data_IF_948016831991
#
_entry.id   IF_948016831991
#
_cell.length_a   1.000
_cell.length_b   1.000
_cell.length_c   1.000
_cell.angle_alpha   90.00
_cell.angle_beta   90.00
_cell.angle_gamma   90.00
#
_symmetry.space_group_name_H-M   'P 1'
#
loop_
_entity.id
_entity.type
_entity.pdbx_description
1 polymer ?
#
# COMPACT_ATOMS: atom_id res chain seq x y z
N UNK A 1 9.54 14.61 22.64
CA UNK A 1 8.09 14.68 22.01
C UNK A 1 9.06 14.22 20.51
N UNK A 2 9.35 15.73 20.05
CA UNK A 2 10.11 15.94 18.83
C UNK A 2 11.34 14.92 18.55
N UNK A 3 12.12 14.99 19.46
CA UNK A 3 13.06 13.71 19.81
C UNK A 3 12.86 12.64 19.39
N UNK A 4 11.87 11.61 19.77
CA UNK A 4 11.48 10.87 19.86
C UNK A 4 11.01 10.83 18.16
N UNK A 5 10.30 11.40 17.28
CA UNK A 5 9.78 11.47 16.09
C UNK A 5 11.63 11.17 15.24
N UNK A 6 12.78 11.74 15.81
CA UNK A 6 14.27 11.80 15.04
C UNK A 6 15.02 10.43 15.21
N UNK A 7 14.07 9.41 16.17
CA UNK A 7 14.66 8.23 16.82
C UNK A 7 13.84 7.42 15.55
N UNK A 8 12.69 7.10 15.00
CA UNK A 8 12.58 6.73 14.49
C UNK A 8 12.55 6.35 13.47
N UNK A 9 13.31 5.07 12.98
CA UNK A 9 13.16 4.61 11.79
C UNK A 9 12.77 3.93 10.39
N UNK A 10 12.45 3.90 9.75
CA UNK A 10 11.64 3.15 8.78
C UNK A 10 12.40 1.53 8.63
N UNK A 11 11.84 0.63 8.29
CA UNK A 11 11.98 -0.59 8.39
C UNK A 11 11.02 -1.45 7.65
N UNK A 12 11.37 -2.11 6.73
CA UNK A 12 10.33 -3.08 6.10
C UNK A 12 10.61 -4.36 6.65
N UNK A 13 9.51 -5.36 6.13
CA UNK A 13 10.04 -6.80 6.45
C UNK A 13 9.23 -7.58 5.41
N UNK A 14 9.33 -8.11 4.56
CA UNK A 14 8.70 -9.15 3.69
C UNK A 14 8.88 -10.95 4.35
N UNK A 15 7.61 -11.24 4.01
CA UNK A 15 7.41 -12.61 4.58
C UNK A 15 6.49 -13.39 3.89
N UNK A 16 5.99 -14.80 3.77
CA UNK A 16 4.74 -15.27 3.17
C UNK A 16 3.98 -15.84 4.90
N UNK A 17 2.58 -15.81 4.51
CA UNK A 17 1.55 -16.33 5.11
C UNK A 17 1.30 -17.53 4.99
N UNK A 18 -0.16 -17.85 5.67
CA UNK A 18 -0.01 -19.05 5.49
C UNK A 18 -0.77 -18.75 3.74
N UNK A 19 -0.65 -20.35 2.90
CA UNK A 19 -1.10 -20.41 1.56
C UNK A 19 -0.57 -20.25 0.56
N UNK A 20 0.71 -19.34 0.98
CA UNK A 20 1.66 -18.91 -0.13
C UNK A 20 1.40 -17.55 -0.58
N UNK A 21 0.82 -16.41 0.47
CA UNK A 21 0.51 -15.19 0.49
C UNK A 21 1.58 -14.50 0.87
N UNK A 22 2.23 -13.67 0.07
CA UNK A 22 3.44 -12.60 0.15
C UNK A 22 2.47 -11.90 1.30
N UNK A 23 3.55 -10.97 1.91
CA UNK A 23 3.26 -10.19 2.74
C UNK A 23 4.27 -8.86 2.64
N UNK A 24 4.14 -7.55 2.46
CA UNK A 24 5.16 -6.27 2.59
C UNK A 24 4.75 -5.42 3.70
N UNK A 25 5.63 -5.70 4.75
CA UNK A 25 5.38 -4.87 6.34
C UNK A 25 6.13 -3.47 6.12
N UNK A 26 5.53 -2.24 6.23
CA UNK A 26 6.31 -1.44 6.45
C UNK A 26 6.00 -0.85 8.09
N UNK A 27 7.18 -0.42 8.78
CA UNK A 27 7.19 -0.19 9.79
C UNK A 27 7.60 1.08 10.26
N UNK A 28 7.78 1.61 11.39
CA UNK A 28 8.18 2.93 12.07
C UNK A 28 8.79 2.49 13.22
N UNK A 29 9.73 2.42 13.79
CA UNK A 29 10.29 1.99 15.01
C UNK A 29 11.60 2.63 15.54
N UNK A 30 11.34 3.13 16.92
CA UNK A 30 12.95 3.77 17.89
C UNK A 30 13.40 2.27 18.34
N UNK A 31 12.85 1.05 18.36
CA UNK A 31 13.92 -0.02 18.84
C UNK A 31 12.99 -1.30 17.62
N UNK A 32 14.81 -1.24 17.20
CA UNK A 32 14.17 -2.13 15.19
C UNK A 32 14.59 -3.61 16.00
N UNK A 33 15.23 -3.64 17.12
CA UNK A 33 15.05 -5.20 17.64
C UNK A 33 13.74 -5.88 18.14
N UNK A 34 12.87 -4.68 19.04
CA UNK A 34 11.89 -4.66 19.72
C UNK A 34 10.26 -5.65 18.20
N UNK A 35 10.57 -5.00 16.79
CA UNK A 35 10.14 -4.46 15.49
C UNK A 35 10.35 -6.20 15.49
N UNK A 36 11.84 -6.58 15.03
CA UNK A 36 11.71 -7.75 14.52
C UNK A 36 11.47 -8.66 14.90
N UNK A 37 11.48 -9.04 16.10
CA UNK A 37 11.00 -9.57 17.02
C UNK A 37 9.78 -10.03 17.14
N UNK A 38 9.04 -9.07 17.19
CA UNK A 38 7.53 -9.15 17.14
C UNK A 38 6.89 -9.60 15.89
N UNK A 39 7.23 -8.73 14.54
CA UNK A 39 6.55 -9.65 13.31
C UNK A 39 7.29 -10.61 13.08
N UNK A 40 8.49 -10.93 13.53
CA UNK A 40 8.73 -12.53 13.30
C UNK A 40 7.38 -13.63 14.26
N UNK A 41 7.18 -13.07 15.66
CA UNK A 41 6.70 -13.94 16.21
C UNK A 41 4.93 -13.74 15.86
N UNK A 42 4.59 -12.99 15.21
CA UNK A 42 3.34 -12.54 14.37
C UNK A 42 3.27 -13.70 13.00
N UNK A 43 4.19 -13.92 12.27
CA UNK A 43 4.24 -14.29 11.12
C UNK A 43 4.28 -16.20 11.55
N UNK A 44 5.22 -16.62 12.69
CA UNK A 44 5.21 -17.71 12.64
C UNK A 44 4.22 -18.05 14.02
N UNK A 45 3.65 -17.53 14.52
CA UNK A 45 2.55 -18.50 15.32
C UNK A 45 1.08 -18.10 14.61
N UNK A 46 1.35 -17.27 13.13
CA UNK A 46 0.13 -17.39 12.43
C UNK A 46 0.00 -17.85 11.27
N UNK A 47 1.04 -19.00 10.90
CA UNK A 47 1.44 -20.15 9.71
C UNK A 47 1.57 -19.53 8.48
N UNK A 48 3.06 -18.07 9.17
CA UNK A 48 3.82 -18.09 7.91
C UNK A 48 5.14 -18.13 8.41
N UNK A 49 5.98 -16.82 7.58
CA UNK A 49 7.83 -17.43 7.83
C UNK A 49 8.02 -16.11 7.21
N UNK A 50 8.53 -15.37 8.06
CA UNK A 50 9.29 -14.41 7.91
C UNK A 50 10.67 -14.22 6.68
N UNK A 51 10.93 -13.97 5.71
CA UNK A 51 12.06 -13.76 5.09
C UNK A 51 12.88 -12.83 4.75
N UNK A 52 13.68 -12.74 4.01
CA UNK A 52 14.59 -11.76 3.84
C UNK A 52 14.49 -10.43 3.34
N UNK A 53 15.03 -9.27 3.09
CA UNK A 53 14.82 -7.93 2.06
C UNK A 53 14.99 -8.61 0.65
N UNK A 54 13.79 -7.95 -0.13
CA UNK A 54 13.83 -8.45 -0.90
C UNK A 54 12.93 -9.98 -1.79
N UNK A 55 12.56 -10.34 -0.78
CA UNK A 55 11.94 -11.44 -1.19
C UNK A 55 10.46 -11.31 -1.46
N UNK A 56 10.24 -10.78 -1.49
CA UNK A 56 8.49 -10.34 -1.99
C UNK A 56 8.43 -9.40 -2.95
N UNK A 57 8.76 -8.42 -2.49
CA UNK A 57 9.13 -6.62 -2.94
C UNK A 57 9.10 -6.81 -4.59
N UNK A 58 8.99 -7.46 -5.28
CA UNK A 58 9.06 -7.25 -6.72
C UNK A 58 7.76 -8.24 -7.06
N UNK A 59 7.06 -8.71 -6.42
CA UNK A 59 5.48 -8.83 -6.28
C UNK A 59 4.72 -7.78 -6.79
N UNK A 60 5.14 -6.98 -6.18
CA UNK A 60 4.23 -5.60 -5.53
C UNK A 60 4.70 -4.33 -6.75
N UNK A 61 3.98 -3.61 -7.66
CA UNK A 61 4.19 -2.30 -8.09
C UNK A 61 4.18 -0.84 -7.11
N UNK A 62 4.81 -0.65 -6.89
CA UNK A 62 5.18 1.02 -5.81
C UNK A 62 4.07 2.05 -6.48
N UNK A 63 2.89 2.53 -6.17
CA UNK A 63 2.50 3.51 -7.19
C UNK A 63 1.84 4.91 -6.21
N UNK A 64 1.86 5.61 -6.82
CA UNK A 64 1.23 6.80 -5.96
C UNK A 64 -0.48 7.27 -6.21
N UNK A 65 -0.92 8.01 -5.58
CA UNK A 65 -2.38 8.41 -5.91
C UNK A 65 -2.86 9.57 -5.46
N UNK A 66 -4.00 9.82 -6.19
CA UNK A 66 -4.54 11.63 -5.93
C UNK A 66 -5.93 10.90 -5.82
N UNK A 67 -6.51 11.29 -5.04
CA UNK A 67 -8.19 11.87 -5.00
C UNK A 67 -8.62 13.23 -5.36
N UNK A 68 -8.96 13.61 -5.98
CA UNK A 68 -9.66 14.85 -6.12
C UNK A 68 -10.89 15.19 -6.61
N UNK A 69 -11.45 16.10 -6.20
CA UNK A 69 -13.11 16.46 -6.70
C UNK A 69 -13.35 16.07 -8.09
N UNK A 70 -14.51 15.39 -8.50
CA UNK A 70 -14.78 15.45 -9.90
C UNK A 70 -16.08 16.60 -10.73
N UNK A 71 -15.91 17.48 -9.37
CA UNK A 71 -16.78 18.56 -9.84
C UNK A 71 -16.08 19.38 -11.23
N UNK A 72 -16.88 19.35 -12.02
CA UNK A 72 -16.63 20.42 -13.11
C UNK A 72 -15.31 19.86 -13.93
N UNK A 73 -14.69 18.48 -13.83
CA UNK A 73 -13.91 17.73 -14.59
C UNK A 73 -14.91 16.80 -15.35
N UNK A 74 -13.86 16.41 -16.25
CA UNK A 74 -13.70 15.58 -17.87
C UNK A 74 -13.22 14.74 -17.28
N UNK A 75 -13.46 13.18 -17.45
CA UNK A 75 -12.38 12.35 -17.11
C UNK A 75 -11.67 12.10 -18.75
N UNK A 76 -11.87 12.40 -19.74
CA UNK A 76 -11.18 12.50 -20.88
C UNK A 76 -10.24 13.46 -20.84
N UNK A 77 -10.81 14.67 -20.42
CA UNK A 77 -9.65 15.58 -20.46
C UNK A 77 -8.66 15.48 -19.74
N UNK A 78 -9.37 14.87 -18.30
CA UNK A 78 -8.12 14.52 -17.15
C UNK A 78 -7.12 13.75 -17.41
N UNK A 79 -7.16 12.93 -18.75
CA UNK A 79 -6.26 11.38 -18.73
C UNK A 79 -5.25 12.59 -19.86
N UNK A 80 -6.20 12.77 -20.78
CA UNK A 80 -4.90 14.07 -21.79
C UNK A 80 -4.30 15.04 -20.94
N UNK A 81 -4.22 15.42 -20.14
CA UNK A 81 -3.73 16.62 -19.36
C UNK A 81 -2.40 15.58 -18.85
N UNK A 82 -2.99 14.50 -18.21
CA UNK A 82 -2.07 13.66 -16.45
C UNK A 82 -1.34 12.82 -17.07
N UNK A 83 -1.40 12.03 -18.56
CA UNK A 83 -0.71 10.82 -19.03
C UNK A 83 0.46 11.41 -19.32
N UNK A 84 0.75 12.79 -19.44
CA UNK A 84 2.35 12.85 -19.59
C UNK A 84 2.95 12.99 -18.53
N UNK A 85 2.37 13.26 -17.69
CA UNK A 85 2.91 13.31 -16.53
C UNK A 85 3.01 12.22 -15.45
N UNK A 86 2.30 10.72 -16.00
CA UNK A 86 2.76 9.60 -15.42
C UNK A 86 1.57 8.78 -14.77
N UNK A 87 0.28 9.49 -14.78
CA UNK A 87 -0.72 8.82 -14.73
C UNK A 87 -1.48 7.96 -15.72
N UNK A 88 -1.03 6.73 -14.79
CA UNK A 88 -1.39 5.25 -15.35
C UNK A 88 -2.79 4.73 -15.64
N UNK A 89 -3.91 4.97 -14.53
CA UNK A 89 -4.86 5.20 -14.55
C UNK A 89 -5.79 6.32 -13.81
N UNK A 90 -7.30 6.85 -14.37
CA UNK A 90 -7.99 7.67 -13.47
C UNK A 90 -9.35 6.87 -13.57
N UNK A 91 -9.57 6.59 -12.59
CA UNK A 91 -10.63 6.26 -12.48
C UNK A 91 -11.85 7.11 -11.31
N UNK A 92 -13.13 7.13 -11.63
CA UNK A 92 -13.98 7.95 -10.89
C UNK A 92 -15.35 7.51 -10.42
N UNK A 93 -15.20 7.90 -8.84
CA UNK A 93 -15.72 6.94 -7.75
C UNK A 93 -16.70 8.43 -7.10
N UNK A 94 -18.52 8.25 -7.51
CA UNK A 94 -18.79 9.17 -7.00
C UNK A 94 -18.45 10.45 -7.49
N UNK A 95 -17.99 11.17 -6.09
CA UNK A 95 -17.51 12.53 -6.94
C UNK A 95 -16.20 13.21 -6.69
N UNK A 96 -15.77 12.29 -7.04
CA UNK A 96 -14.17 11.97 -7.09
C UNK A 96 -13.32 11.28 -7.93
N UNK A 97 -12.31 11.72 -8.38
CA UNK A 97 -11.45 10.75 -9.64
C UNK A 97 -9.86 10.36 -8.73
N UNK A 98 -10.21 9.04 -9.07
CA UNK A 98 -8.65 8.52 -8.36
C UNK A 98 -8.00 8.28 -9.35
N UNK A 99 -6.65 9.04 -9.25
CA UNK A 99 -5.54 8.83 -10.46
C UNK A 99 -4.69 7.88 -9.59
N UNK A 100 -4.03 7.28 -10.56
CA UNK A 100 -2.87 6.36 -10.01
C UNK A 100 -1.82 6.42 -11.21
N UNK A 101 -0.66 6.41 -10.71
CA UNK A 101 0.58 6.74 -11.39
C UNK A 101 1.86 6.29 -10.60
N UNK A 102 2.93 6.11 -11.34
CA UNK A 102 3.77 5.00 -10.61
C UNK A 102 5.21 5.98 -9.49
N UNK A 103 4.91 5.50 -8.51
CA UNK A 103 5.88 6.08 -7.44
C UNK A 103 6.50 6.74 -7.30
N UNK A 104 7.48 7.09 -8.69
CA UNK A 104 8.39 8.33 -9.25
C UNK A 104 7.66 9.64 -9.73
N UNK A 105 6.40 9.38 -10.08
CA UNK A 105 5.50 10.48 -10.72
C UNK A 105 4.91 11.49 -9.54
N UNK A 106 4.87 10.97 -8.07
CA UNK A 106 4.01 11.52 -7.36
C UNK A 106 4.45 13.22 -7.47
N UNK A 107 5.77 13.67 -7.25
CA UNK A 107 6.02 15.24 -7.41
C UNK A 107 5.48 15.75 -9.14
N UNK A 108 5.60 15.29 -10.08
CA UNK A 108 5.34 15.71 -11.02
C UNK A 108 4.07 15.95 -10.83
N UNK A 109 3.15 15.06 -10.85
CA UNK A 109 1.85 14.80 -10.56
C UNK A 109 0.68 16.09 -9.98
N UNK A 110 1.51 16.12 -8.74
CA UNK A 110 1.03 17.16 -7.75
C UNK A 110 1.32 18.72 -7.95
N UNK A 111 2.16 18.58 -8.90
CA UNK A 111 2.51 20.22 -9.37
C UNK A 111 1.86 20.28 -10.25
N UNK A 112 1.32 19.70 -11.27
CA UNK A 112 0.70 19.92 -12.74
C UNK A 112 -0.80 19.77 -12.23
N UNK A 113 -1.54 19.18 -10.69
CA UNK A 113 -2.68 19.02 -10.39
C UNK A 113 -2.80 20.82 -9.67
N UNK A 114 -2.18 21.22 -8.99
CA UNK A 114 -1.77 22.45 -9.00
C UNK A 114 -1.98 23.35 -9.73
N UNK A 115 -1.27 23.17 -10.73
CA UNK A 115 -1.07 24.10 -11.65
C UNK A 115 -2.62 24.53 -12.45
N UNK A 116 -3.43 23.24 -12.63
CA UNK A 116 -4.59 22.85 -13.02
C UNK A 116 -5.59 23.81 -12.10
N UNK A 117 -5.51 24.31 -10.46
CA UNK A 117 -6.44 24.63 -9.78
C UNK A 117 -7.00 23.40 -9.52
N UNK A 118 -6.86 22.33 -9.20
CA UNK A 118 -7.75 20.81 -8.68
C UNK A 118 -7.58 20.92 -7.27
N UNK A 119 -8.67 20.88 -6.48
CA UNK A 119 -8.62 19.73 -5.03
C UNK A 119 -8.08 18.98 -4.51
N UNK A 120 -6.53 18.82 -4.37
CA UNK A 120 -6.63 17.80 -3.95
C UNK A 120 -7.46 17.06 -2.76
N UNK A 121 -8.25 16.04 -2.75
CA UNK A 121 -8.70 15.67 -1.35
C UNK A 121 -8.01 14.77 -0.78
N UNK A 122 -7.05 14.11 -1.25
CA UNK A 122 -6.19 13.23 -0.77
C UNK A 122 -5.20 12.26 -1.38
N UNK A 123 -4.23 12.33 -1.09
CA UNK A 123 -3.30 11.82 -1.98
C UNK A 123 -1.86 10.79 -0.75
N UNK A 124 -1.48 9.84 -1.63
CA UNK A 124 -0.63 9.18 -0.74
C UNK A 124 0.15 7.82 -2.03
N UNK A 125 0.62 6.94 -1.37
CA UNK A 125 1.50 6.26 -1.80
C UNK A 125 0.76 4.37 -1.29
N UNK A 126 1.00 3.16 -2.45
CA UNK A 126 0.16 1.99 -2.22
C UNK A 126 1.52 1.29 -3.14
N UNK A 127 1.21 0.24 -2.60
CA UNK A 127 1.86 -0.88 -3.36
C UNK A 127 0.95 -2.10 -3.86
N UNK A 128 0.82 -2.27 -5.50
CA UNK A 128 -0.05 -2.88 -5.94
C UNK A 128 0.68 -4.51 -6.07
N UNK A 129 -0.36 -5.51 -5.58
CA UNK A 129 0.30 -7.22 -6.24
C UNK A 129 0.16 -7.07 -7.82
N UNK A 130 1.01 -7.63 -8.77
CA UNK A 130 0.83 -7.59 -9.92
C UNK A 130 0.18 -8.93 -10.40
N UNK A 131 -0.03 -9.54 -8.95
CA UNK A 131 -0.53 -11.09 -9.21
C UNK A 131 -1.39 -11.36 -7.83
N UNK A 132 -2.68 -11.37 -7.74
CA UNK A 132 -3.02 -12.05 -6.35
C UNK A 132 -3.76 -13.48 -6.59
N UNK A 133 -3.91 -13.90 -5.33
CA UNK A 133 -3.98 -14.94 -5.69
C UNK A 133 -5.74 -15.42 -4.69
N UNK A 134 -6.32 -16.48 -5.39
CA UNK A 134 -8.13 -16.37 -4.55
C UNK A 134 -7.77 -17.57 -3.56
N UNK A 135 -8.22 -17.71 -2.71
CA UNK A 135 -8.34 -18.55 -1.42
C UNK A 135 -10.05 -18.51 -1.35
N UNK A 136 -9.85 -19.83 -0.34
CA UNK A 136 -11.51 -19.79 -0.24
C UNK A 136 -11.49 -19.67 1.57
N UNK A 137 -12.98 -19.60 1.85
CA UNK A 137 -13.38 -18.91 2.95
C UNK A 137 -12.44 -19.49 4.48
N UNK A 138 -12.46 -20.81 4.29
CA UNK A 138 -11.86 -20.96 5.71
C UNK A 138 -10.14 -20.42 5.37
N UNK A 139 -9.38 -20.80 4.32
CA UNK A 139 -8.23 -20.32 4.02
C UNK A 139 -8.17 -18.46 4.09
N UNK A 140 -9.08 -17.38 3.93
CA UNK A 140 -8.81 -16.50 3.79
C UNK A 140 -9.10 -16.24 5.47
N UNK A 141 -9.63 -17.00 6.16
CA UNK A 141 -9.82 -16.13 7.36
C UNK A 141 -8.44 -16.53 8.00
N UNK A 142 -7.73 -17.20 7.81
CA UNK A 142 -6.55 -17.56 8.19
C UNK A 142 -5.08 -16.55 7.92
N UNK A 143 -5.72 -16.19 6.82
CA UNK A 143 -4.49 -15.47 6.27
C UNK A 143 -5.34 -13.84 6.87
N UNK A 144 -6.19 -13.35 7.28
CA UNK A 144 -6.68 -12.64 8.08
C UNK A 144 -6.69 -12.44 9.48
N UNK A 145 -5.99 -13.56 9.77
CA UNK A 145 -5.59 -13.80 11.24
C UNK A 145 -4.03 -13.11 11.62
N UNK A 146 -3.33 -13.49 10.17
CA UNK A 146 -2.09 -12.85 10.17
C UNK A 146 -2.09 -11.15 10.02
N UNK A 147 -2.68 -10.92 8.92
CA UNK A 147 -2.93 -9.28 8.72
C UNK A 147 -3.23 -8.44 9.95
N UNK A 148 -4.46 -9.26 10.56
CA UNK A 148 -4.87 -8.39 11.84
C UNK A 148 -3.87 -8.74 12.94
N UNK A 149 -3.05 -9.20 13.03
CA UNK A 149 -2.08 -9.52 14.05
C UNK A 149 -1.17 -8.35 13.60
N UNK A 150 -0.82 -8.28 12.56
CA UNK A 150 0.05 -7.48 12.07
C UNK A 150 0.14 -5.97 12.15
N UNK A 151 -1.46 -5.89 11.54
CA UNK A 151 -2.15 -4.30 12.00
C UNK A 151 -2.17 -3.70 13.22
N UNK A 152 -2.29 -4.74 14.13
CA UNK A 152 -2.65 -4.66 16.13
C UNK A 152 -1.07 -4.13 16.84
N UNK A 153 0.11 -4.01 15.62
CA UNK A 153 1.34 -3.80 16.26
C UNK A 153 1.46 -2.63 15.62
N UNK A 154 1.78 -2.02 17.14
CA UNK A 154 1.84 -0.38 17.14
C UNK A 154 3.31 0.48 15.89
N UNK A 155 4.02 -0.70 15.80
CA UNK A 155 5.09 -0.10 14.70
C UNK A 155 4.62 -0.31 13.52
N UNK A 156 3.59 -0.76 13.42
CA UNK A 156 3.22 -1.18 12.31
C UNK A 156 2.47 -0.31 11.45
N UNK A 157 2.57 0.30 10.26
CA UNK A 157 2.18 2.01 9.14
C UNK A 157 1.36 0.89 8.13
N UNK A 158 1.92 -0.29 7.02
CA UNK A 158 1.17 -0.62 6.40
C UNK A 158 1.42 -1.96 6.31
N UNK A 159 0.19 -2.37 5.80
CA UNK A 159 0.80 -4.17 5.32
C UNK A 159 -0.16 -4.30 4.05
N UNK A 160 0.93 -4.93 2.99
CA UNK A 160 0.52 -5.14 1.78
C UNK A 160 0.27 -6.64 1.18
N UNK A 161 -0.34 -7.22 0.98
CA UNK A 161 -0.43 -8.70 0.74
C UNK A 161 -1.19 -8.77 -0.62
N UNK A 162 -0.81 -10.21 -0.80
CA UNK A 162 -1.21 -10.93 -2.24
C UNK A 162 -2.24 -11.47 -2.54
N UNK A 163 -3.25 -11.74 -1.80
CA UNK A 163 -4.76 -12.32 -1.53
C UNK A 163 -5.37 -11.42 -2.61
N UNK A 164 -6.51 -12.09 -3.02
CA UNK A 164 -7.33 -11.61 -3.79
C UNK A 164 -8.94 -10.47 -2.93
N UNK A 165 -8.85 -9.47 -3.07
CA UNK A 165 -9.85 -9.00 -2.58
C UNK A 165 -11.31 -9.58 -2.85
N UNK A 166 -11.51 -10.85 -3.46
CA UNK A 166 -12.61 -11.01 -4.24
C UNK A 166 -13.79 -11.37 -3.36
N UNK A 167 -13.91 -11.69 -1.88
CA UNK A 167 -14.78 -11.46 -1.40
C UNK A 167 -15.92 -10.82 -1.92
N UNK A 168 -15.99 -9.80 -2.36
CA UNK A 168 -17.28 -8.72 -2.58
C UNK A 168 -17.83 -9.48 -3.81
N UNK A 169 -16.72 -10.61 -4.73
CA UNK A 169 -17.27 -10.43 -5.92
C UNK A 169 -18.50 -11.81 -5.73
#
# INVERSE_FOLDING_TARGET
TDKDTSEYKQVTFEGYGPHGIAFFVETATDNNNRTVASVRSDFSHNGGNLGTTGNVEFLFNRVCFFNISSEGQDSDDLELELIDCGAEEIEQDESTFIITAPFESFGGLQKKLEEMELEILESGFDRIPTTTTDLGEAETLEVEKLLEKLEENDDVQNVFHTMSSSSDG
#
